data_IF_150537656673
#
_entry.id   IF_150537656673
#
_cell.length_a   1.000
_cell.length_b   1.000
_cell.length_c   1.000
_cell.angle_alpha   90.00
_cell.angle_beta   90.00
_cell.angle_gamma   90.00
#
_symmetry.space_group_name_H-M   'P 1'
#
loop_
_entity.id
_entity.type
_entity.pdbx_description
1 polymer ?
#
# COMPACT_ATOMS: atom_id res chain seq x y z
N UNK A 1 15.32 4.52 10.02
CA UNK A 1 15.54 4.65 8.66
C UNK A 1 14.68 4.65 7.93
N UNK A 2 15.45 5.82 6.85
CA UNK A 2 14.32 6.45 5.87
C UNK A 2 14.44 4.99 4.46
N UNK A 3 13.55 5.34 3.54
CA UNK A 3 13.79 5.24 2.06
C UNK A 3 12.53 5.85 1.07
N UNK A 4 12.55 6.05 0.34
CA UNK A 4 11.90 6.82 -0.51
C UNK A 4 10.65 5.63 -0.84
N UNK A 5 9.90 6.45 -1.16
CA UNK A 5 8.39 4.98 -1.65
C UNK A 5 7.23 6.00 -2.21
N UNK A 6 6.36 5.70 -2.86
CA UNK A 6 5.54 6.23 -3.68
C UNK A 6 4.31 6.12 -3.18
N UNK A 7 3.87 7.04 -1.92
CA UNK A 7 2.95 7.08 -1.58
C UNK A 7 1.34 7.43 -1.50
N UNK A 8 0.30 6.98 -1.65
CA UNK A 8 -1.01 7.23 -1.42
C UNK A 8 -1.83 7.18 -0.18
N UNK A 9 -1.83 8.74 -0.51
CA UNK A 9 -2.73 9.16 0.85
C UNK A 9 -4.54 9.04 1.33
N UNK A 10 -4.71 9.37 -0.16
CA UNK A 10 -6.09 9.20 -0.43
C UNK A 10 -6.60 8.55 -2.38
N UNK A 11 -7.54 8.06 -2.44
CA UNK A 11 -8.11 7.57 -3.39
C UNK A 11 -8.21 8.76 -4.54
N UNK A 12 -7.76 8.35 -6.17
CA UNK A 12 -8.63 9.57 -6.70
C UNK A 12 -7.64 9.54 -8.02
N UNK A 13 -7.47 10.83 -8.60
CA UNK A 13 -6.78 10.50 -9.96
C UNK A 13 -5.18 10.22 -9.93
N UNK A 14 -4.54 10.39 -10.65
CA UNK A 14 -2.81 9.95 -10.65
C UNK A 14 -2.12 10.71 -9.62
N UNK A 15 -3.00 12.12 -10.27
CA UNK A 15 -1.85 13.05 -9.18
C UNK A 15 -2.57 12.46 -7.50
N UNK A 16 -2.95 11.90 -6.86
CA UNK A 16 -2.98 11.24 -5.51
C UNK A 16 -1.33 10.95 -5.51
N UNK A 17 -0.46 10.15 -5.86
CA UNK A 17 0.67 9.37 -5.84
C UNK A 17 2.02 10.45 -5.87
N UNK A 18 2.68 10.46 -4.29
CA UNK A 18 3.49 11.50 -4.45
C UNK A 18 5.13 10.33 -3.98
N UNK A 19 6.02 10.66 -4.55
CA UNK A 19 7.06 10.49 -4.08
C UNK A 19 7.66 10.88 -2.46
N UNK A 20 7.86 10.27 -1.76
CA UNK A 20 7.96 10.80 -0.20
C UNK A 20 9.02 9.69 0.29
N UNK A 21 10.08 10.52 1.45
CA UNK A 21 10.09 9.86 2.46
C UNK A 21 9.84 9.40 3.46
N UNK A 22 9.85 8.15 3.67
CA UNK A 22 8.95 7.15 4.59
C UNK A 22 10.10 6.61 5.81
N UNK A 23 9.94 6.61 6.75
CA UNK A 23 10.99 5.88 8.08
C UNK A 23 10.23 4.94 8.04
N UNK A 24 10.77 3.81 7.71
CA UNK A 24 11.07 1.77 7.77
C UNK A 24 10.61 1.98 9.14
N UNK A 25 9.65 0.89 9.61
CA UNK A 25 9.49 0.15 10.63
C UNK A 25 10.61 -0.63 11.35
N UNK A 26 10.73 -0.94 12.48
CA UNK A 26 11.19 -1.73 13.04
C UNK A 26 10.71 -3.03 12.73
N UNK A 27 11.81 -4.01 12.98
CA UNK A 27 11.62 -5.24 12.21
C UNK A 27 10.96 -6.04 13.52
N UNK A 28 10.26 -7.39 13.67
CA UNK A 28 9.77 -8.27 13.77
C UNK A 28 9.98 -9.20 14.22
N UNK A 29 10.06 -9.88 14.70
CA UNK A 29 10.35 -11.81 15.11
C UNK A 29 9.72 -12.13 13.82
N UNK A 30 10.61 -12.86 12.99
CA UNK A 30 10.62 -13.21 11.53
C UNK A 30 10.13 -12.72 10.49
N UNK A 31 10.18 -11.35 10.40
CA UNK A 31 9.97 -10.28 9.73
C UNK A 31 11.41 -10.30 9.02
N UNK A 32 11.29 -9.65 7.56
CA UNK A 32 12.68 -9.70 6.52
C UNK A 32 12.50 -7.84 6.00
N UNK A 33 13.82 -7.57 5.83
CA UNK A 33 14.04 -6.23 4.65
C UNK A 33 14.23 -6.76 3.63
N UNK A 34 13.78 -6.31 2.55
CA UNK A 34 13.87 -6.45 1.59
C UNK A 34 14.73 -4.70 0.61
N UNK A 35 15.60 -4.75 0.22
CA UNK A 35 15.62 -3.41 -1.07
C UNK A 35 15.43 -4.11 -2.54
N UNK A 36 13.90 -3.55 -2.88
CA UNK A 36 13.15 -3.82 -3.55
C UNK A 36 14.41 -2.99 -4.75
N UNK A 37 14.75 -3.42 -6.20
CA UNK A 37 15.30 -3.68 -7.40
C UNK A 37 14.01 -3.16 -8.71
N UNK A 38 12.99 -3.32 -8.02
CA UNK A 38 11.88 -3.36 -9.34
C UNK A 38 11.06 -3.35 -8.39
N UNK A 39 9.04 -2.71 -9.58
CA UNK A 39 7.76 -3.41 -8.90
C UNK A 39 7.62 -3.10 -10.21
N UNK A 40 6.69 -4.28 -10.68
CA UNK A 40 5.75 -3.76 -11.83
C UNK A 40 4.47 -3.46 -11.11
N UNK A 41 3.58 -2.79 -12.22
CA UNK A 41 2.26 -2.19 -12.25
C UNK A 41 1.72 -2.98 -13.03
N UNK A 42 0.18 -3.49 -11.89
CA UNK A 42 -0.37 -4.72 -12.40
C UNK A 42 -2.09 -3.79 -12.26
N UNK A 43 -3.32 -4.59 -13.27
CA UNK A 43 -4.12 -3.92 -13.30
C UNK A 43 -4.82 -3.07 -12.00
N UNK A 44 -4.67 -4.09 -11.26
CA UNK A 44 -4.98 -3.71 -9.32
C UNK A 44 -4.58 -2.79 -8.87
N UNK A 45 -3.42 -2.26 -9.30
CA UNK A 45 -2.78 -0.51 -8.61
C UNK A 45 -3.77 0.36 -9.40
N UNK A 46 -4.36 0.40 -10.26
CA UNK A 46 -5.07 1.37 -10.98
C UNK A 46 -6.55 1.29 -10.31
N UNK A 47 -7.06 0.13 -9.78
CA UNK A 47 -8.54 -0.13 -9.36
C UNK A 47 -8.09 0.56 -8.01
N UNK A 48 -7.47 -0.11 -7.09
CA UNK A 48 -6.91 0.06 -5.90
C UNK A 48 -6.45 2.22 -5.72
N UNK A 49 -5.57 2.66 -6.55
CA UNK A 49 -5.39 3.85 -6.46
C UNK A 49 -6.92 4.90 -6.67
N UNK A 50 -7.77 4.26 -7.59
CA UNK A 50 -8.96 5.29 -7.87
C UNK A 50 -10.14 5.15 -7.06
N UNK A 51 -9.80 3.91 -6.04
CA UNK A 51 -10.66 3.40 -5.26
C UNK A 51 -11.75 2.54 -5.39
N UNK A 52 -11.58 1.70 -6.42
CA UNK A 52 -12.12 1.23 -6.70
C UNK A 52 -11.92 -0.37 -6.39
N UNK A 53 -12.88 -0.99 -5.27
CA UNK A 53 -13.06 -1.95 -4.62
C UNK A 53 -13.62 -3.49 -5.73
N UNK A 54 -12.99 -3.61 -6.78
CA UNK A 54 -13.03 -4.90 -7.18
C UNK A 54 -12.41 -6.23 -7.42
N UNK A 55 -11.30 -5.75 -6.08
CA UNK A 55 -10.68 -7.35 -6.24
C UNK A 55 -11.53 -7.81 -4.05
N UNK A 56 -12.30 -6.72 -3.93
CA UNK A 56 -13.09 -7.53 -2.37
C UNK A 56 -14.61 -6.91 -2.67
N UNK A 57 -15.16 -7.73 -2.57
CA UNK A 57 -16.19 -7.62 -2.53
C UNK A 57 -17.12 -6.91 -0.96
N UNK A 58 -17.61 -5.68 -0.87
CA UNK A 58 -17.88 -5.29 0.51
C UNK A 58 -17.97 -6.41 1.89
N UNK A 59 -18.08 -7.84 1.49
CA UNK A 59 -18.32 -8.63 2.36
C UNK A 59 -16.77 -9.02 3.29
N UNK A 60 -15.99 -8.31 2.91
CA UNK A 60 -14.39 -8.48 4.06
C UNK A 60 -13.93 -7.33 4.71
N UNK A 61 -15.06 -6.06 4.37
CA UNK A 61 -14.34 -5.14 5.40
C UNK A 61 -14.99 -5.23 6.74
N UNK A 62 -15.80 -6.37 7.02
CA UNK A 62 -15.54 -7.08 8.43
C UNK A 62 -14.45 -7.83 9.09
N UNK A 63 -13.47 -8.63 8.51
CA UNK A 63 -12.40 -9.29 8.92
C UNK A 63 -11.18 -8.33 9.34
N UNK A 64 -10.95 -7.02 9.39
CA UNK A 64 -9.72 -6.19 9.22
C UNK A 64 -9.61 -5.57 10.68
N UNK A 65 -11.47 -5.22 11.03
CA UNK A 65 -11.24 -4.12 12.35
C UNK A 65 -11.29 -5.00 13.41
N UNK A 66 -10.95 -6.30 13.48
CA UNK A 66 -10.59 -7.30 15.08
C UNK A 66 -9.69 -8.19 14.99
N UNK A 67 -8.58 -6.93 15.65
CA UNK A 67 -7.49 -8.02 16.54
C UNK A 67 -7.14 -6.56 17.00
N UNK A 68 -7.95 -5.65 18.35
CA UNK A 68 -7.16 -6.01 19.40
C UNK A 68 -6.49 -7.18 20.47
#
# INVERSE_FOLDING_TARGET
MKAEAIVMRRTGDPAVLGLEDVELPQLRDGEVRIRSLASAVNHSDLEIRAGLDSLFPAALSSRVARKQ
#
